data_IF_134131668894
#
_entry.id   IF_134131668894
#
_cell.length_a   1.000
_cell.length_b   1.000
_cell.length_c   1.000
_cell.angle_alpha   90.00
_cell.angle_beta   90.00
_cell.angle_gamma   90.00
#
_symmetry.space_group_name_H-M   'P 1'
#
loop_
_entity.id
_entity.type
_entity.pdbx_description
1 polymer ?
#
# COMPACT_ATOMS: atom_id res chain seq x y z
N UNK A 1 23.27 -8.88 -32.48
CA UNK A 1 22.46 -9.16 -31.39
C UNK A 1 23.00 -10.42 -30.71
N UNK A 2 23.14 -10.63 -29.37
CA UNK A 2 23.80 -11.56 -28.50
C UNK A 2 22.88 -12.63 -27.90
N UNK A 3 23.07 -13.78 -28.12
CA UNK A 3 22.65 -14.88 -27.50
C UNK A 3 21.74 -14.83 -26.72
N UNK A 4 22.60 -14.11 -25.89
CA UNK A 4 21.64 -13.61 -24.22
C UNK A 4 20.57 -12.70 -24.65
N UNK A 5 20.51 -11.91 -25.93
CA UNK A 5 19.22 -11.14 -26.37
C UNK A 5 18.15 -11.82 -26.65
N UNK A 6 18.22 -12.87 -27.08
CA UNK A 6 17.50 -13.79 -27.45
C UNK A 6 17.10 -14.61 -26.50
N UNK A 7 17.79 -15.42 -25.33
CA UNK A 7 17.36 -15.92 -24.28
C UNK A 7 16.50 -15.20 -23.29
N UNK A 8 16.49 -13.64 -23.26
CA UNK A 8 15.92 -12.61 -22.75
C UNK A 8 14.46 -12.78 -23.25
N UNK A 9 14.44 -12.82 -24.49
CA UNK A 9 13.27 -12.61 -25.09
C UNK A 9 11.95 -13.65 -24.88
N UNK A 10 12.80 -14.85 -24.85
CA UNK A 10 12.31 -16.52 -24.48
C UNK A 10 11.55 -16.30 -22.84
N UNK A 11 12.18 -15.85 -22.00
CA UNK A 11 11.76 -15.85 -20.84
C UNK A 11 10.50 -14.86 -20.77
N UNK A 12 10.26 -13.70 -21.26
CA UNK A 12 9.09 -12.73 -21.44
C UNK A 12 7.92 -13.41 -21.68
N UNK A 13 8.00 -14.01 -22.92
CA UNK A 13 7.10 -15.06 -23.65
C UNK A 13 6.80 -16.10 -22.82
N UNK A 14 7.72 -17.27 -22.42
CA UNK A 14 6.96 -18.17 -21.74
C UNK A 14 6.48 -17.31 -20.09
N UNK A 15 7.04 -16.43 -19.77
CA UNK A 15 6.56 -16.09 -18.48
C UNK A 15 5.24 -15.65 -18.42
N UNK A 16 4.78 -14.93 -19.67
CA UNK A 16 3.62 -14.22 -20.01
C UNK A 16 2.65 -15.95 -20.57
N UNK A 17 2.98 -16.55 -20.65
CA UNK A 17 2.21 -17.54 -21.49
C UNK A 17 2.25 -18.49 -20.08
N UNK A 18 3.10 -19.15 -18.95
CA UNK A 18 2.48 -19.27 -17.87
C UNK A 18 1.70 -19.05 -17.00
N UNK A 19 1.51 -17.36 -17.52
CA UNK A 19 0.64 -16.74 -16.60
C UNK A 19 -0.83 -16.47 -17.27
N UNK A 20 -0.84 -16.66 -18.22
CA UNK A 20 -2.29 -17.14 -19.27
C UNK A 20 -2.88 -18.19 -19.28
N UNK A 21 -2.04 -19.68 -18.69
CA UNK A 21 -2.03 -20.81 -18.17
C UNK A 21 -2.63 -21.28 -16.84
N UNK A 22 -3.19 -20.12 -16.24
CA UNK A 22 -3.39 -20.24 -15.23
C UNK A 22 -4.69 -20.02 -14.74
N UNK A 23 -5.27 -19.10 -15.56
CA UNK A 23 -6.36 -18.48 -15.46
C UNK A 23 -7.75 -18.70 -16.24
N UNK A 24 -8.05 -19.48 -14.91
CA UNK A 24 -9.94 -19.63 -15.55
C UNK A 24 -10.79 -18.85 -15.13
N UNK A 25 -11.48 -17.92 -15.56
CA UNK A 25 -12.34 -16.68 -15.25
C UNK A 25 -13.26 -17.45 -14.75
N UNK A 26 -13.93 -17.11 -13.90
CA UNK A 26 -15.49 -17.32 -13.26
C UNK A 26 -16.09 -15.90 -14.28
N UNK A 27 -17.10 -17.51 -14.89
CA UNK A 27 -18.18 -16.97 -16.16
C UNK A 27 -19.05 -15.87 -15.58
N UNK A 28 -19.18 -15.07 -15.73
CA UNK A 28 -20.07 -13.86 -15.45
C UNK A 28 -20.73 -13.11 -15.95
N UNK A 29 -22.23 -13.54 -16.71
CA UNK A 29 -22.96 -12.80 -18.09
C UNK A 29 -22.44 -10.88 -17.91
N UNK A 30 -22.30 -10.87 -19.11
CA UNK A 30 -22.83 -9.67 -19.83
C UNK A 30 -22.47 -8.90 -21.31
N UNK A 31 -23.53 -9.14 -22.15
CA UNK A 31 -23.71 -9.42 -23.12
C UNK A 31 -22.63 -8.51 -24.59
N UNK A 32 -22.17 -9.64 -25.17
CA UNK A 32 -21.69 -9.38 -26.32
C UNK A 32 -21.43 -10.49 -27.34
N UNK A 33 -22.45 -10.43 -28.22
CA UNK A 33 -22.30 -11.58 -29.83
C UNK A 33 -21.72 -12.82 -29.46
N UNK A 34 -22.55 -13.68 -29.63
CA UNK A 34 -22.47 -15.32 -29.55
C UNK A 34 -21.01 -15.83 -30.32
N UNK A 35 -21.35 -15.61 -31.53
CA UNK A 35 -20.25 -15.83 -32.76
C UNK A 35 -18.62 -15.45 -32.47
N UNK A 36 -18.23 -14.74 -31.87
CA UNK A 36 -16.96 -13.53 -32.07
C UNK A 36 -16.54 -14.46 -30.71
N UNK A 37 -17.00 -14.40 -29.39
CA UNK A 37 -16.57 -15.29 -28.54
C UNK A 37 -16.13 -16.46 -28.52
N UNK A 38 -16.56 -17.69 -29.37
CA UNK A 38 -16.13 -18.71 -29.80
C UNK A 38 -15.36 -18.82 -30.12
N UNK A 39 -14.56 -17.88 -31.25
CA UNK A 39 -13.23 -17.95 -32.15
C UNK A 39 -12.43 -17.16 -31.60
N UNK A 40 -12.39 -16.29 -30.44
CA UNK A 40 -11.51 -15.75 -29.65
C UNK A 40 -11.25 -16.96 -28.51
N UNK A 41 -12.05 -17.58 -27.72
CA UNK A 41 -11.84 -19.19 -27.47
C UNK A 41 -11.08 -19.78 -27.96
N UNK A 42 -11.44 -20.56 -29.21
CA UNK A 42 -11.24 -21.76 -29.84
C UNK A 42 -9.19 -21.26 -30.53
N UNK A 43 -9.11 -19.89 -30.20
CA UNK A 43 -7.71 -19.38 -31.00
C UNK A 43 -7.21 -19.27 -29.63
N UNK A 44 -7.38 -18.98 -28.41
CA UNK A 44 -6.57 -18.92 -27.31
C UNK A 44 -6.30 -20.14 -26.60
N UNK A 45 -7.13 -21.49 -26.66
CA UNK A 45 -6.92 -23.15 -26.65
C UNK A 45 -5.93 -23.50 -27.78
N UNK A 46 -5.95 -23.09 -28.63
CA UNK A 46 -5.01 -23.10 -29.32
C UNK A 46 -3.76 -22.83 -29.44
N UNK A 47 -3.63 -21.10 -28.77
CA UNK A 47 -2.09 -20.72 -28.69
C UNK A 47 -1.66 -22.01 -27.08
N UNK A 48 -2.80 -21.66 -26.10
CA UNK A 48 -2.34 -22.60 -24.60
C UNK A 48 -1.39 -24.00 -25.24
N UNK A 49 -2.39 -24.77 -26.12
CA UNK A 49 -1.79 -25.64 -26.02
C UNK A 49 -0.54 -26.21 -27.59
N UNK A 50 -0.16 -24.87 -28.28
CA UNK A 50 1.04 -24.42 -28.76
C UNK A 50 2.10 -24.25 -27.55
N UNK A 51 2.13 -23.25 -26.86
CA UNK A 51 2.72 -22.65 -25.50
C UNK A 51 3.11 -24.25 -24.67
N UNK A 52 2.36 -24.98 -24.51
CA UNK A 52 2.63 -26.17 -23.91
C UNK A 52 3.35 -27.23 -24.45
N UNK A 53 2.87 -26.87 -25.78
CA UNK A 53 4.36 -28.36 -27.14
C UNK A 53 5.40 -27.44 -27.14
N UNK A 54 5.60 -26.29 -27.26
CA UNK A 54 7.20 -25.32 -26.95
C UNK A 54 7.72 -25.84 -26.11
N UNK A 55 7.10 -25.20 -24.57
CA UNK A 55 8.19 -25.22 -23.57
C UNK A 55 8.41 -27.03 -23.46
N UNK A 56 7.63 -27.90 -23.42
CA UNK A 56 8.00 -29.68 -23.66
C UNK A 56 8.97 -29.71 -24.64
N UNK A 57 9.19 -28.83 -25.96
CA UNK A 57 9.99 -29.08 -27.27
C UNK A 57 11.12 -28.30 -26.19
N UNK A 58 11.65 -27.46 -25.50
CA UNK A 58 12.82 -26.65 -24.96
C UNK A 58 13.10 -27.05 -24.62
N UNK A 59 12.91 -28.60 -23.74
CA UNK A 59 13.82 -29.48 -22.97
C UNK A 59 14.05 -29.50 -21.74
N UNK A 60 13.22 -28.60 -21.13
CA UNK A 60 13.10 -28.24 -19.42
C UNK A 60 12.48 -29.93 -18.98
N UNK A 61 13.05 -30.57 -17.96
CA UNK A 61 12.44 -31.50 -17.26
C UNK A 61 11.34 -30.98 -16.33
N UNK A 62 10.06 -31.58 -16.23
CA UNK A 62 9.00 -31.22 -14.62
C UNK A 62 9.65 -32.26 -13.82
N UNK A 63 9.63 -31.70 -12.83
CA UNK A 63 10.13 -32.66 -11.51
C UNK A 63 9.37 -32.56 -10.40
N UNK A 64 9.02 -33.84 -9.56
CA UNK A 64 8.27 -33.40 -8.60
C UNK A 64 9.14 -33.31 -7.08
N UNK A 65 8.30 -32.38 -6.57
CA UNK A 65 9.42 -31.54 -5.32
C UNK A 65 8.56 -31.62 -4.19
N UNK A 66 9.03 -32.18 -2.82
CA UNK A 66 8.42 -31.92 -1.54
C UNK A 66 8.11 -29.84 -1.62
N UNK A 67 6.87 -30.06 -1.43
CA UNK A 67 6.41 -28.16 -0.73
C UNK A 67 7.15 -27.86 -0.39
N UNK A 68 7.96 -28.50 1.09
CA UNK A 68 8.62 -27.96 2.52
C UNK A 68 9.68 -27.34 1.67
N UNK A 69 10.42 -28.05 0.62
CA UNK A 69 11.55 -27.60 0.00
C UNK A 69 11.57 -26.26 -0.49
N UNK A 70 10.10 -25.58 -0.80
CA UNK A 70 9.97 -24.56 -1.44
C UNK A 70 9.83 -23.11 -0.79
N UNK A 71 10.61 -22.39 -0.40
CA UNK A 71 10.69 -20.88 0.01
C UNK A 71 9.63 -20.05 -1.08
N UNK A 72 9.44 -19.12 -0.09
CA UNK A 72 8.52 -17.46 -0.82
C UNK A 72 9.49 -17.14 -1.13
N UNK A 73 9.18 -16.34 -2.41
CA UNK A 73 10.08 -15.24 -2.78
C UNK A 73 10.39 -14.13 -1.92
N UNK A 74 11.52 -14.14 -2.00
CA UNK A 74 11.58 -12.21 -1.24
C UNK A 74 11.01 -11.20 -0.98
N UNK A 75 10.06 -11.32 -2.01
CA UNK A 75 9.55 -10.06 -2.58
C UNK A 75 7.94 -10.97 -1.46
N UNK A 76 7.55 -10.34 -0.15
CA UNK A 76 6.12 -10.85 0.05
C UNK A 76 5.00 -10.27 -0.61
N UNK A 77 3.98 -11.20 -1.12
CA UNK A 77 2.62 -10.96 -1.43
C UNK A 77 1.91 -10.29 -0.46
N UNK A 78 1.49 -8.99 -1.37
CA UNK A 78 0.38 -8.70 -0.46
C UNK A 78 0.03 -8.40 0.87
N UNK A 79 -0.59 -6.67 1.11
CA UNK A 79 -0.80 -6.83 2.80
C UNK A 79 -2.13 -7.19 2.91
N UNK A 80 -2.91 -8.32 2.44
CA UNK A 80 -4.07 -9.06 2.32
C UNK A 80 -3.99 -10.36 1.68
N UNK A 81 -2.58 -10.91 2.34
CA UNK A 81 -2.64 -12.89 1.62
C UNK A 81 -3.73 -13.39 3.07
N UNK A 82 -4.97 -13.44 2.24
CA UNK A 82 -5.99 -14.45 2.45
C UNK A 82 -5.47 -16.12 2.26
N UNK A 83 -5.73 -16.42 3.26
CA UNK A 83 -4.73 -17.89 3.93
C UNK A 83 -5.89 -18.84 3.05
N UNK A 84 -5.21 -19.69 2.08
CA UNK A 84 -6.28 -20.52 1.52
C UNK A 84 -6.82 -21.27 2.25
N UNK A 85 -8.07 -21.51 2.36
CA UNK A 85 -8.82 -22.54 2.29
C UNK A 85 -9.26 -23.75 2.08
N UNK A 86 -9.41 -25.18 2.46
CA UNK A 86 -9.47 -26.22 1.71
C UNK A 86 -10.95 -26.35 1.00
N UNK A 87 -11.65 -25.28 1.23
CA UNK A 87 -12.94 -24.85 0.46
C UNK A 87 -12.58 -24.29 -0.76
N UNK A 88 -11.54 -23.43 -1.06
CA UNK A 88 -10.99 -22.49 -2.40
C UNK A 88 -11.19 -23.48 -3.65
N UNK A 89 -11.64 -22.79 -4.20
CA UNK A 89 -11.79 -23.35 -5.62
C UNK A 89 -10.67 -24.10 -6.11
N UNK A 90 -9.32 -23.36 -6.14
CA UNK A 90 -8.41 -23.78 -6.71
C UNK A 90 -8.05 -25.08 -6.13
N UNK A 91 -8.08 -25.18 -4.34
CA UNK A 91 -7.94 -26.51 -3.84
C UNK A 91 -8.84 -27.32 -4.12
N UNK A 92 -10.39 -27.74 -4.41
CA UNK A 92 -10.70 -28.21 -4.85
C UNK A 92 -10.85 -29.03 -6.38
N UNK A 93 -10.75 -28.65 -7.21
CA UNK A 93 -10.07 -28.34 -8.30
C UNK A 93 -8.55 -28.70 -8.87
N UNK A 94 -7.44 -28.33 -8.25
CA UNK A 94 -6.12 -29.75 -7.69
C UNK A 94 -6.31 -30.91 -7.01
N UNK A 95 -7.66 -31.25 -6.23
CA UNK A 95 -7.84 -32.14 -5.64
C UNK A 95 -7.98 -33.29 -6.84
N UNK A 96 -9.53 -32.52 -7.49
CA UNK A 96 -10.05 -33.17 -8.60
C UNK A 96 -9.37 -33.99 -9.89
N UNK A 97 -8.70 -32.73 -10.29
CA UNK A 97 -8.15 -32.92 -11.86
C UNK A 97 -6.23 -32.94 -11.64
N UNK A 98 -5.49 -32.78 -10.52
CA UNK A 98 -4.34 -32.38 -10.20
C UNK A 98 -4.03 -31.35 -10.62
N UNK A 99 -2.44 -31.64 -10.44
CA UNK A 99 -1.77 -30.41 -10.72
C UNK A 99 -1.73 -30.36 -12.53
N UNK A 100 -2.40 -28.90 -13.27
CA UNK A 100 -2.46 -29.19 -14.62
C UNK A 100 -1.45 -28.01 -15.10
N UNK A 101 -0.83 -27.32 -14.34
CA UNK A 101 0.29 -26.48 -14.66
C UNK A 101 1.52 -25.88 -13.76
N UNK A 102 2.49 -26.63 -13.92
CA UNK A 102 3.71 -26.40 -12.79
C UNK A 102 3.85 -25.44 -12.73
N UNK A 103 4.68 -25.20 -11.39
CA UNK A 103 5.19 -24.48 -10.80
C UNK A 103 6.61 -23.89 -10.90
N UNK A 104 7.00 -22.09 -11.30
CA UNK A 104 7.94 -22.30 -11.62
C UNK A 104 9.03 -21.71 -10.16
N UNK A 105 9.94 -22.75 -10.28
CA UNK A 105 11.01 -22.77 -9.08
C UNK A 105 12.79 -22.19 -10.09
N UNK A 106 13.27 -21.94 -8.92
CA UNK A 106 14.98 -21.71 -8.95
C UNK A 106 15.47 -22.61 -7.73
N UNK A 107 16.65 -22.73 -8.11
CA UNK A 107 17.33 -23.24 -6.75
C UNK A 107 17.49 -21.76 -5.48
N UNK A 108 17.33 -22.21 -4.26
CA UNK A 108 18.03 -21.35 -3.19
C UNK A 108 19.17 -20.46 -3.17
N UNK A 109 19.17 -19.52 -3.25
CA UNK A 109 20.42 -18.54 -3.61
C UNK A 109 21.77 -18.67 -2.36
N UNK A 110 21.16 -19.26 -1.23
CA UNK A 110 21.68 -19.37 -0.10
C UNK A 110 22.04 -20.42 0.35
N UNK A 111 20.91 -21.59 -0.22
CA UNK A 111 20.63 -22.82 0.29
C UNK A 111 20.70 -24.00 -1.00
N UNK A 112 21.56 -24.63 -1.62
CA UNK A 112 21.82 -25.37 -2.96
C UNK A 112 20.85 -26.41 -2.80
N UNK A 113 20.37 -26.83 -0.92
CA UNK A 113 19.04 -27.37 -0.78
C UNK A 113 17.55 -27.34 -1.15
N UNK A 114 17.71 -26.42 -1.11
CA UNK A 114 16.40 -25.67 -1.16
C UNK A 114 16.08 -24.88 -2.55
N UNK A 115 14.85 -24.58 -2.59
CA UNK A 115 14.44 -24.07 -3.70
C UNK A 115 13.41 -22.86 -3.17
N UNK A 116 13.27 -21.81 -4.34
CA UNK A 116 12.85 -20.49 -4.31
C UNK A 116 11.59 -20.36 -5.68
N UNK A 117 10.53 -20.32 -5.20
CA UNK A 117 9.06 -19.78 -6.28
C UNK A 117 9.18 -18.41 -6.54
N UNK A 118 9.15 -18.26 -8.17
CA UNK A 118 9.16 -17.50 -8.81
C UNK A 118 7.64 -17.03 -9.14
N UNK A 119 6.91 -17.95 -9.59
CA UNK A 119 5.61 -18.50 -10.28
C UNK A 119 4.84 -19.36 -9.41
N UNK A 120 3.45 -19.25 -9.39
CA UNK A 120 2.84 -20.49 -8.63
C UNK A 120 2.25 -20.12 -7.49
N UNK A 121 2.50 -19.29 -6.81
CA UNK A 121 2.34 -19.21 -5.04
C UNK A 121 1.30 -19.81 -4.51
N UNK A 122 0.17 -18.94 -4.82
CA UNK A 122 -1.28 -19.83 -4.12
C UNK A 122 -1.60 -21.03 -4.79
N UNK A 123 -0.96 -21.57 -5.78
CA UNK A 123 -0.58 -23.44 -6.39
C UNK A 123 0.04 -24.34 -5.33
N UNK A 124 1.06 -23.44 -5.00
CA UNK A 124 1.94 -23.89 -3.67
C UNK A 124 0.99 -24.31 -2.66
N UNK A 125 0.46 -23.26 -2.27
CA UNK A 125 0.12 -23.22 -0.93
C UNK A 125 -1.37 -24.49 -1.34
N UNK A 126 -2.02 -24.67 -2.24
CA UNK A 126 -2.80 -25.35 -2.03
C UNK A 126 -2.38 -26.39 -2.37
N UNK A 127 -1.41 -26.88 -2.66
CA UNK A 127 -0.72 -28.74 -3.12
C UNK A 127 -0.02 -28.79 -1.87
N UNK A 128 0.43 -27.76 -1.02
CA UNK A 128 1.14 -27.71 0.13
C UNK A 128 -0.50 -28.26 1.71
N UNK A 129 -1.65 -27.76 1.17
CA UNK A 129 -2.43 -27.89 2.35
C UNK A 129 -3.07 -29.53 1.78
N UNK A 130 -3.30 -30.02 0.39
CA UNK A 130 -3.63 -31.35 -0.11
C UNK A 130 -2.19 -32.00 0.70
N UNK A 131 -1.50 -31.81 0.94
CA UNK A 131 -0.22 -32.75 1.27
C UNK A 131 0.30 -33.54 0.20
N UNK A 132 0.19 -32.87 -1.15
CA UNK A 132 0.68 -33.75 -2.06
C UNK A 132 2.18 -32.85 -2.58
N UNK A 133 3.06 -33.41 -3.79
CA UNK A 133 4.21 -33.52 -4.49
C UNK A 133 3.93 -32.22 -4.85
N UNK A 134 4.23 -31.52 -5.34
CA UNK A 134 4.26 -30.29 -6.28
C UNK A 134 4.87 -30.34 -7.77
N UNK A 135 4.31 -30.11 -8.75
CA UNK A 135 4.88 -30.61 -10.47
C UNK A 135 5.67 -28.90 -10.33
N UNK A 136 7.13 -29.01 -10.54
CA UNK A 136 7.93 -27.66 -10.61
C UNK A 136 8.49 -28.16 -12.10
N UNK A 137 9.07 -26.83 -12.59
CA UNK A 137 9.60 -26.26 -13.29
C UNK A 137 11.09 -25.97 -12.97
N UNK A 138 12.13 -26.63 -12.66
CA UNK A 138 13.21 -25.78 -11.97
C UNK A 138 14.40 -24.92 -13.11
N UNK A 139 14.21 -23.67 -13.13
CA UNK A 139 15.33 -22.92 -14.07
C UNK A 139 16.56 -22.18 -13.30
N UNK A 140 17.03 -21.71 -14.14
CA UNK A 140 18.41 -20.80 -13.43
C UNK A 140 17.92 -19.70 -13.93
N UNK A 141 17.35 -19.03 -12.49
CA UNK A 141 17.10 -17.59 -12.53
C UNK A 141 17.32 -16.52 -11.82
N UNK A 142 17.90 -15.55 -12.32
CA UNK A 142 18.29 -14.34 -10.98
C UNK A 142 17.32 -13.67 -10.48
N UNK A 143 17.68 -12.34 -9.48
CA UNK A 143 16.86 -12.04 -8.94
C UNK A 143 16.09 -11.26 -9.75
N UNK A 144 16.16 -10.94 -10.92
CA UNK A 144 15.94 -9.77 -11.77
C UNK A 144 14.66 -10.41 -12.46
N UNK A 145 15.32 -11.82 -12.69
CA UNK A 145 14.18 -12.44 -13.16
C UNK A 145 12.92 -12.90 -12.56
N UNK A 146 13.10 -13.58 -11.09
CA UNK A 146 12.18 -13.83 -10.31
C UNK A 146 11.20 -12.46 -9.73
N UNK A 147 11.70 -11.22 -9.94
CA UNK A 147 10.80 -10.51 -9.84
C UNK A 147 9.96 -9.86 -10.62
N UNK A 148 10.57 -10.42 -12.13
CA UNK A 148 9.48 -10.80 -13.25
C UNK A 148 8.33 -11.09 -13.42
N UNK A 149 9.10 -12.22 -12.80
CA UNK A 149 7.94 -13.39 -12.73
C UNK A 149 6.96 -13.42 -12.07
N UNK A 150 7.22 -12.81 -11.08
CA UNK A 150 6.26 -12.72 -9.66
C UNK A 150 5.45 -11.55 -10.53
N UNK A 151 5.94 -10.11 -10.85
CA UNK A 151 5.10 -8.75 -10.98
C UNK A 151 3.92 -9.51 -12.10
N UNK A 152 4.49 -10.55 -13.40
CA UNK A 152 3.34 -11.14 -14.30
C UNK A 152 2.23 -11.61 -13.15
N UNK A 153 2.64 -12.68 -11.92
CA UNK A 153 1.72 -13.24 -11.36
C UNK A 153 0.81 -12.30 -11.33
N UNK A 154 1.12 -11.41 -10.75
CA UNK A 154 0.55 -10.41 -10.03
C UNK A 154 -0.19 -9.23 -10.79
N UNK A 155 0.08 -9.19 -12.22
CA UNK A 155 -0.28 -8.24 -12.95
C UNK A 155 -1.32 -9.17 -13.84
N UNK A 156 -1.26 -10.10 -13.68
CA UNK A 156 -2.08 -11.18 -14.48
C UNK A 156 -3.14 -11.38 -13.76
N UNK A 157 -3.16 -11.44 -12.32
CA UNK A 157 -4.55 -11.30 -11.26
C UNK A 157 -5.08 -10.33 -11.30
N UNK A 158 -5.06 -9.27 -11.80
CA UNK A 158 -5.76 -7.44 -12.33
C UNK A 158 -6.16 -7.52 -11.01
N UNK A 159 -5.76 -7.96 -10.12
CA UNK A 159 -6.20 -7.43 -8.49
C UNK A 159 -5.40 -6.73 -7.06
N UNK A 160 -3.75 -6.08 -7.64
CA UNK A 160 -3.28 -5.41 -7.10
C UNK A 160 -4.12 -3.80 -7.37
N UNK A 161 -4.45 -3.47 -5.93
CA UNK A 161 -4.43 -1.86 -5.96
C UNK A 161 -3.53 -1.23 -5.80
N UNK A 162 -3.62 0.24 -6.17
CA UNK A 162 -2.71 1.28 -6.60
C UNK A 162 -1.79 1.30 -5.81
N UNK A 163 -2.11 1.27 -4.38
CA UNK A 163 -1.02 1.32 -3.09
C UNK A 163 -0.38 0.43 -2.98
N UNK A 164 -0.88 -1.43 -3.14
CA UNK A 164 0.29 -2.43 -3.57
C UNK A 164 0.91 -2.14 -4.22
N UNK A 165 0.88 -1.76 -5.65
CA UNK A 165 1.79 -1.61 -6.82
C UNK A 165 3.08 -0.51 -6.31
N UNK A 166 2.35 0.64 -5.44
CA UNK A 166 3.03 1.50 -5.29
C UNK A 166 4.30 1.05 -4.14
N UNK A 167 3.48 0.06 -3.04
CA UNK A 167 4.70 -0.22 -2.25
C UNK A 167 5.49 -1.52 -2.73
N UNK A 168 5.20 -2.39 -3.69
CA UNK A 168 5.50 -3.43 -4.23
C UNK A 168 7.13 -2.40 -4.99
N UNK A 169 6.84 -1.24 -5.86
CA UNK A 169 7.52 -0.63 -6.66
C UNK A 169 8.66 -0.50 -5.44
N UNK A 170 8.46 0.83 -4.39
CA UNK A 170 9.57 1.16 -3.22
C UNK A 170 10.32 -0.03 -3.19
N UNK A 171 9.76 -1.02 -2.24
CA UNK A 171 10.38 -2.40 -2.01
C UNK A 171 11.36 -2.71 -2.86
N UNK A 172 10.94 -2.91 -4.01
CA UNK A 172 11.83 -3.45 -5.34
C UNK A 172 13.35 -2.07 -5.38
N UNK A 173 12.62 -1.13 -5.66
CA UNK A 173 13.52 0.08 -5.51
C UNK A 173 14.98 0.23 -4.06
N UNK A 174 14.38 0.02 -2.92
CA UNK A 174 14.84 -0.11 -1.73
C UNK A 174 15.87 -1.78 -1.84
N UNK A 175 15.54 -2.74 -2.20
CA UNK A 175 16.66 -3.71 -2.30
C UNK A 175 17.30 -3.77 -3.58
N UNK A 176 17.32 -2.54 -4.49
CA UNK A 176 18.32 -2.09 -5.15
C UNK A 176 17.82 -2.81 -6.73
N UNK A 177 16.93 -2.67 -7.21
CA UNK A 177 16.31 -3.11 -8.15
C UNK A 177 16.07 -1.89 -9.24
N UNK A 178 17.06 -2.25 -11.01
CA UNK A 178 16.61 -1.11 -11.38
C UNK A 178 15.50 -0.64 -11.86
N UNK A 179 14.70 0.98 -12.20
CA UNK A 179 13.48 1.12 -12.32
C UNK A 179 12.36 0.31 -13.96
N UNK A 180 13.51 0.04 -14.92
CA UNK A 180 13.38 -0.73 -16.37
C UNK A 180 13.06 -2.08 -15.39
N UNK A 181 13.60 -2.83 -14.37
CA UNK A 181 13.08 -3.50 -13.76
C UNK A 181 11.69 -4.29 -13.03
N UNK A 182 11.69 -3.10 -12.61
CA UNK A 182 10.26 -2.42 -11.67
C UNK A 182 9.13 -2.26 -12.86
N UNK A 183 9.25 -1.41 -13.58
CA UNK A 183 8.46 -1.03 -14.64
C UNK A 183 8.02 -2.35 -15.49
N UNK A 184 9.38 -2.97 -16.02
CA UNK A 184 8.71 -4.49 -16.48
C UNK A 184 7.72 -5.44 -16.23
N UNK A 185 8.42 -5.88 -14.25
CA UNK A 185 7.55 -6.09 -13.32
C UNK A 185 6.00 -5.61 -13.24
N UNK A 186 5.80 -4.51 -13.31
CA UNK A 186 4.51 -4.03 -12.88
C UNK A 186 4.10 -3.80 -14.32
N UNK A 187 4.41 -3.87 -15.23
CA UNK A 187 4.04 -3.75 -16.44
C UNK A 187 3.60 -2.24 -16.86
N UNK A 188 4.68 -1.43 -16.72
CA UNK A 188 3.90 0.22 -16.43
C UNK A 188 5.53 1.03 -17.22
N UNK A 189 4.67 2.01 -17.28
CA UNK A 189 5.70 3.33 -17.82
C UNK A 189 6.39 3.85 -17.00
N UNK A 190 7.42 4.65 -17.02
CA UNK A 190 8.52 5.29 -16.39
C UNK A 190 7.62 6.77 -15.59
N UNK A 191 6.21 7.24 -15.82
CA UNK A 191 5.67 8.38 -15.58
C UNK A 191 4.64 7.48 -14.46
N UNK A 192 4.37 6.78 -15.00
CA UNK A 192 3.29 5.55 -13.55
C UNK A 192 4.20 5.42 -12.32
N UNK A 193 5.32 4.48 -12.86
CA UNK A 193 6.59 4.06 -11.66
C UNK A 193 6.62 5.64 -11.02
N UNK A 194 7.18 6.66 -11.24
CA UNK A 194 7.50 7.55 -10.63
C UNK A 194 6.15 8.61 -9.71
N UNK A 195 5.15 8.21 -10.25
CA UNK A 195 4.36 8.45 -9.61
C UNK A 195 3.75 7.28 -8.11
N UNK A 196 3.57 6.05 -8.57
CA UNK A 196 3.98 5.13 -7.74
C UNK A 196 4.69 5.21 -6.41
N UNK A 197 6.31 5.42 -6.83
CA UNK A 197 7.20 5.78 -6.15
C UNK A 197 6.78 7.16 -5.10
N UNK A 198 6.49 8.42 -5.80
CA UNK A 198 6.25 9.24 -4.83
C UNK A 198 5.21 9.29 -4.24
N UNK A 199 3.98 8.58 -4.06
CA UNK A 199 3.03 7.99 -2.72
C UNK A 199 3.73 7.35 -2.03
N UNK A 200 4.46 6.44 -2.41
CA UNK A 200 4.91 5.41 -1.40
C UNK A 200 6.14 5.54 -0.60
N UNK A 201 6.59 7.07 -0.87
CA UNK A 201 7.63 7.74 -0.19
C UNK A 201 7.24 8.51 0.53
N UNK A 202 6.39 9.13 0.13
CA UNK A 202 5.37 10.25 1.37
C UNK A 202 4.34 9.11 2.36
N UNK A 203 3.56 8.98 2.05
CA UNK A 203 2.73 8.14 3.01
C UNK A 203 3.88 7.15 4.29
N UNK A 204 3.89 7.14 5.17
CA UNK A 204 4.37 6.11 6.13
C UNK A 204 4.05 4.90 6.01
N UNK A 205 4.26 3.82 5.76
CA UNK A 205 4.41 2.61 5.53
C UNK A 205 2.98 2.08 6.71
N UNK A 206 3.27 2.38 8.27
CA UNK A 206 2.54 2.13 9.26
C UNK A 206 0.84 2.62 8.73
N UNK A 207 1.13 3.66 7.81
CA UNK A 207 -0.39 4.49 7.35
C UNK A 207 -0.90 3.38 6.90
N UNK A 208 0.09 2.99 5.44
CA UNK A 208 -0.05 2.19 4.56
C UNK A 208 -0.86 0.50 5.12
N UNK A 209 -0.12 0.24 5.47
CA UNK A 209 -0.85 -1.10 6.48
C UNK A 209 -1.98 -0.97 7.14
N UNK A 210 -2.35 0.02 7.96
CA UNK A 210 -3.30 0.60 8.92
C UNK A 210 -4.62 0.59 8.16
N UNK A 211 -4.42 0.83 6.51
CA UNK A 211 -5.44 0.96 5.48
C UNK A 211 -5.44 0.03 4.49
N UNK A 212 -4.65 -0.85 4.33
CA UNK A 212 -4.48 -2.06 4.19
C UNK A 212 -4.70 -1.68 2.28
N UNK A 213 -5.36 -2.51 1.71
CA UNK A 213 -5.20 -2.88 -0.38
C UNK A 213 -5.68 -1.54 -0.78
N UNK A 214 -7.20 -0.92 -0.26
CA UNK A 214 -8.35 -0.06 -0.55
C UNK A 214 -8.38 -0.06 -2.13
N UNK A 215 -8.70 -1.44 -2.40
CA UNK A 215 -9.12 -1.17 -3.89
C UNK A 215 -9.75 -0.35 -4.91
N UNK A 216 -10.63 0.10 -4.33
CA UNK A 216 -11.62 0.99 -4.45
C UNK A 216 -10.67 2.51 -4.60
N UNK A 217 -10.03 2.82 -4.00
CA UNK A 217 -9.17 3.88 -3.86
C UNK A 217 -7.96 4.11 -5.16
N UNK A 218 -8.53 4.80 -6.05
CA UNK A 218 -7.61 4.92 -7.08
C UNK A 218 -6.33 6.09 -7.05
N UNK A 219 -5.79 6.00 -7.92
CA UNK A 219 -4.60 7.09 -8.03
C UNK A 219 -4.50 8.73 -7.57
N UNK A 220 -5.91 9.23 -8.22
CA UNK A 220 -6.17 10.27 -7.82
C UNK A 220 -6.00 11.02 -6.33
N UNK A 221 -6.75 9.81 -5.50
CA UNK A 221 -6.64 9.81 -4.02
C UNK A 221 -5.20 9.71 -3.07
N UNK A 222 -4.98 8.98 -3.56
CA UNK A 222 -3.62 8.41 -2.51
C UNK A 222 -2.14 9.37 -3.16
N UNK A 223 -2.57 9.91 -4.56
CA UNK A 223 -1.78 11.56 -4.66
C UNK A 223 -2.23 12.38 -3.96
N UNK A 224 -3.99 12.78 -3.61
CA UNK A 224 -4.17 13.90 -2.73
C UNK A 224 -3.14 13.63 -1.23
N UNK A 225 -3.39 12.47 -0.48
CA UNK A 225 -2.98 12.38 0.17
C UNK A 225 -1.54 12.28 0.23
N UNK A 226 -0.87 12.21 -0.47
CA UNK A 226 0.69 12.12 -0.62
C UNK A 226 0.93 13.26 -0.60
N UNK A 227 0.36 14.34 -1.37
CA UNK A 227 0.77 15.87 -1.34
C UNK A 227 0.41 16.36 0.44
N UNK A 228 -0.53 16.18 0.89
CA UNK A 228 -0.93 16.90 2.04
C UNK A 228 0.13 16.53 3.18
N UNK A 229 0.80 15.25 2.62
CA UNK A 229 0.96 14.61 4.03
C UNK A 229 2.24 15.25 4.67
N UNK A 230 2.47 15.55 5.69
CA UNK A 230 3.44 16.06 6.68
C UNK A 230 3.34 15.48 8.18
N UNK A 231 4.38 16.22 8.78
CA UNK A 231 4.57 15.49 10.28
C UNK A 231 3.81 15.75 11.14
N UNK A 232 2.93 16.55 10.55
CA UNK A 232 1.22 17.08 12.02
C UNK A 232 0.39 16.32 11.69
N UNK A 233 0.00 15.72 10.40
CA UNK A 233 -0.56 14.95 10.02
C UNK A 233 -0.62 13.72 10.54
N UNK A 234 1.17 13.06 10.49
CA UNK A 234 1.28 11.78 11.08
C UNK A 234 0.63 11.63 13.02
N UNK A 235 1.11 12.76 13.45
CA UNK A 235 0.23 12.83 15.06
C UNK A 235 -1.03 12.98 14.93
N UNK A 236 -1.59 13.98 13.96
CA UNK A 236 -3.31 14.04 14.43
C UNK A 236 -3.66 12.31 13.86
N UNK A 237 -3.06 11.44 12.63
CA UNK A 237 -4.10 10.40 12.47
C UNK A 237 -3.76 9.34 13.71
N UNK A 238 -2.74 9.10 13.97
CA UNK A 238 -1.92 8.26 15.32
C UNK A 238 -3.55 8.14 16.15
N UNK A 239 -3.69 8.49 16.41
CA UNK A 239 -5.14 8.54 17.43
C UNK A 239 -6.15 7.82 16.83
N UNK A 240 -6.72 8.28 15.42
CA UNK A 240 -7.78 7.42 14.92
C UNK A 240 -7.08 6.22 14.10
N UNK A 241 -6.06 5.99 14.03
CA UNK A 241 -5.80 4.90 13.36
C UNK A 241 -5.71 3.13 14.72
N UNK A 242 -5.33 4.19 15.83
CA UNK A 242 -5.25 3.26 16.87
C UNK A 242 -6.48 2.93 17.65
N UNK A 243 -7.83 3.30 17.00
CA UNK A 243 -8.92 3.45 17.30
C UNK A 243 -9.38 2.17 16.79
N UNK A 244 -10.34 1.32 18.11
CA UNK A 244 -10.94 0.29 17.78
C UNK A 244 -12.06 0.42 16.27
N UNK A 245 -12.97 1.27 16.61
CA UNK A 245 -13.79 2.01 15.37
C UNK A 245 -13.26 2.14 14.08
N UNK A 246 -11.79 2.36 14.03
CA UNK A 246 -10.99 2.65 12.78
C UNK A 246 -10.76 1.40 12.69
N UNK A 247 -10.17 -0.10 13.01
CA UNK A 247 -9.73 -1.05 12.65
C UNK A 247 -11.11 -2.19 12.74
N UNK A 248 -12.04 -1.69 13.13
CA UNK A 248 -13.23 -2.70 12.46
C UNK A 248 -13.88 -2.55 11.30
N UNK A 249 -13.20 -1.45 10.34
CA UNK A 249 -13.92 -0.59 8.86
C UNK A 249 -12.83 -1.51 7.68
N UNK A 250 -13.85 -1.85 6.94
CA UNK A 250 -12.95 -1.98 5.36
C UNK A 250 -12.11 -1.10 4.64
N UNK A 251 -11.00 -1.44 3.87
CA UNK A 251 -9.91 -1.09 3.98
C UNK A 251 -10.26 0.30 3.21
N UNK A 252 -10.71 0.09 2.16
CA UNK A 252 -11.90 1.50 1.20
C UNK A 252 -12.03 2.41 2.69
N UNK A 253 -12.73 2.33 3.63
CA UNK A 253 -13.34 3.01 4.51
C UNK A 253 -12.77 3.50 5.55
N UNK A 254 -11.57 3.15 5.78
CA UNK A 254 -9.80 3.36 6.81
C UNK A 254 -9.61 4.26 6.09
N UNK A 255 -9.65 4.41 4.44
CA UNK A 255 -8.51 5.50 3.51
C UNK A 255 -9.85 6.62 3.72
N UNK A 256 -11.09 6.77 3.72
CA UNK A 256 -11.93 7.77 3.86
C UNK A 256 -11.93 8.09 5.37
N UNK A 257 -11.73 7.51 6.06
CA UNK A 257 -11.59 7.97 7.37
C UNK A 257 -10.92 9.08 7.57
N UNK A 258 -9.61 8.38 6.85
CA UNK A 258 -8.02 9.01 7.55
C UNK A 258 -8.31 10.96 6.55
N UNK A 259 -8.87 10.63 5.15
CA UNK A 259 -9.21 11.99 4.68
C UNK A 259 -10.09 12.75 5.33
N UNK A 260 -11.46 12.15 5.51
CA UNK A 260 -12.34 12.88 6.56
C UNK A 260 -11.64 13.62 7.93
N UNK A 261 -10.51 13.17 8.54
CA UNK A 261 -9.79 13.43 9.54
C UNK A 261 -9.17 14.75 9.35
N UNK A 262 -8.46 14.52 8.08
CA UNK A 262 -7.52 15.45 7.19
C UNK A 262 -8.36 16.67 7.05
N UNK A 263 -9.42 16.51 5.87
CA UNK A 263 -10.49 17.60 5.59
C UNK A 263 -11.10 18.65 6.69
N UNK A 264 -10.96 17.95 8.03
CA UNK A 264 -11.71 18.55 9.53
C UNK A 264 -10.37 19.78 9.73
N UNK A 265 -11.07 21.09 9.78
CA UNK A 265 -10.24 22.32 10.33
C UNK A 265 -9.76 21.90 11.92
N UNK A 266 -8.57 22.28 11.92
CA UNK A 266 -8.11 21.99 13.53
C UNK A 266 -8.90 23.31 14.24
N UNK A 267 -9.60 22.55 15.14
CA UNK A 267 -10.23 23.42 16.37
C UNK A 267 -9.74 23.92 16.87
N UNK A 268 -10.11 25.27 16.51
CA UNK A 268 -9.31 26.71 17.30
C UNK A 268 -9.22 26.11 18.48
N UNK A 269 -8.41 26.32 19.40
CA UNK A 269 -8.24 26.22 21.18
C UNK A 269 -9.73 26.86 21.28
N UNK A 270 -10.57 26.91 21.87
CA UNK A 270 -11.69 27.18 22.31
C UNK A 270 -11.34 28.79 22.65
N UNK A 271 -12.18 29.64 21.94
CA UNK A 271 -11.91 30.70 22.89
C UNK A 271 -11.96 31.02 24.41
N UNK A 272 -10.99 31.30 25.40
CA UNK A 272 -11.89 31.55 26.49
C UNK A 272 -12.23 32.79 26.34
N UNK A 273 -13.22 33.50 26.80
CA UNK A 273 -14.46 34.87 26.99
C UNK A 273 -14.68 34.94 28.52
N UNK A 274 -13.93 35.91 29.19
CA UNK A 274 -15.12 36.19 30.55
C UNK A 274 -14.74 37.85 30.89
N UNK A 275 -15.66 38.32 31.49
CA UNK A 275 -15.84 39.50 32.12
C UNK A 275 -15.15 39.85 32.76
N UNK A 276 -14.20 40.51 32.79
CA UNK A 276 -14.29 41.47 34.30
C UNK A 276 -14.15 42.94 34.65
N UNK A 277 -13.76 42.64 36.02
CA UNK A 277 -14.45 43.75 37.12
C UNK A 277 -13.54 43.66 37.83
N UNK A 278 -13.22 44.80 38.61
CA UNK A 278 -12.01 45.21 39.57
C UNK A 278 -12.86 44.44 41.36
N UNK A 279 -12.18 43.74 41.76
CA UNK A 279 -12.67 43.11 43.13
C UNK A 279 -13.22 44.10 44.11
N UNK A 280 -12.04 45.37 43.98
CA UNK A 280 -12.36 46.37 45.58
C UNK A 280 -13.26 47.14 44.84
N UNK A 281 -14.13 46.89 43.72
CA UNK A 281 -15.09 48.23 43.60
C UNK A 281 -14.83 48.98 42.45
N UNK A 282 -15.16 49.41 41.36
CA UNK A 282 -15.11 50.77 40.52
C UNK A 282 -15.81 50.42 39.18
N UNK A 283 -15.43 51.74 38.07
CA UNK A 283 -16.81 51.69 37.40
C UNK A 283 -16.28 51.19 36.01
N UNK A 284 -15.03 50.34 36.06
CA UNK A 284 -14.30 50.00 34.92
C UNK A 284 -14.62 48.43 35.00
N UNK A 285 -14.77 48.21 33.70
CA UNK A 285 -15.07 47.07 32.77
C UNK A 285 -14.39 46.42 32.03
N UNK A 286 -13.75 45.15 31.79
CA UNK A 286 -12.96 44.68 30.67
C UNK A 286 -13.41 43.78 30.25
N UNK A 287 -13.28 43.00 28.86
CA UNK A 287 -13.58 41.98 28.56
C UNK A 287 -12.25 41.35 27.87
N UNK A 288 -12.10 39.74 28.33
CA UNK A 288 -11.16 39.35 28.58
C UNK A 288 -10.80 38.16 27.38
N UNK A 289 -10.05 38.18 26.28
CA UNK A 289 -10.40 37.07 25.20
C UNK A 289 -9.21 36.57 24.80
N UNK A 290 -9.01 35.15 25.61
CA UNK A 290 -7.53 34.52 24.91
C UNK A 290 -8.12 33.42 23.89
N UNK A 291 -7.28 33.53 22.94
CA UNK A 291 -7.61 32.40 21.67
C UNK A 291 -6.16 32.30 20.73
N UNK A 292 -5.61 31.21 21.19
CA UNK A 292 -4.47 30.59 20.80
C UNK A 292 -3.09 31.73 21.33
N UNK A 293 -2.38 31.72 20.83
CA UNK A 293 -0.99 33.10 20.94
C UNK A 293 -1.51 34.56 21.11
N UNK A 294 -2.99 34.69 20.99
CA UNK A 294 -3.67 36.11 20.78
C UNK A 294 -4.10 35.91 22.35
N UNK A 295 -4.20 37.43 23.28
CA UNK A 295 -4.56 37.96 24.07
C UNK A 295 -5.06 39.31 24.29
N UNK A 296 -6.54 39.11 24.23
CA UNK A 296 -7.30 40.88 23.99
C UNK A 296 -7.73 40.80 25.29
N UNK A 297 -7.66 42.91 25.76
CA UNK A 297 -8.23 43.06 26.67
C UNK A 297 -8.96 44.43 26.06
N UNK A 298 -10.53 44.16 25.85
CA UNK A 298 -11.15 45.27 25.68
C UNK A 298 -11.79 46.18 27.00
N UNK A 299 -11.42 47.27 26.95
CA UNK A 299 -11.94 48.12 28.21
C UNK A 299 -12.55 49.16 27.56
N UNK A 300 -14.31 48.79 28.19
CA UNK A 300 -15.61 49.36 27.32
C UNK A 300 -16.29 50.70 28.42
N UNK A 301 -15.92 50.91 29.32
CA UNK A 301 -16.58 51.34 30.47
C UNK A 301 -15.55 52.34 31.60
N UNK A 302 -16.54 53.11 31.84
CA UNK A 302 -15.59 53.33 32.99
C UNK A 302 -14.54 54.75 32.85
N UNK A 303 -12.92 54.49 33.49
CA UNK A 303 -11.89 54.87 33.43
C UNK A 303 -11.02 54.38 32.30
N UNK A 304 -11.36 53.54 31.31
CA UNK A 304 -11.13 52.98 30.18
C UNK A 304 -10.22 53.74 29.48
N UNK A 305 -9.94 54.78 29.10
CA UNK A 305 -8.85 55.45 28.57
C UNK A 305 -7.84 55.76 29.42
N UNK A 306 -7.92 55.65 30.38
CA UNK A 306 -6.79 56.53 31.35
C UNK A 306 -5.95 55.44 31.87
N UNK A 307 -7.19 54.22 32.53
CA UNK A 307 -6.75 52.78 32.81
C UNK A 307 -5.50 52.24 31.92
N UNK A 308 -6.30 52.07 30.49
CA UNK A 308 -5.45 51.46 29.18
C UNK A 308 -4.18 52.50 28.75
N UNK A 309 -4.53 53.84 29.04
CA UNK A 309 -2.99 54.53 28.73
C UNK A 309 -1.88 53.78 30.21
N UNK A 310 -2.28 53.76 31.43
CA UNK A 310 -1.87 53.22 32.57
C UNK A 310 -0.83 51.63 32.42
N UNK A 311 -1.77 51.03 31.93
CA UNK A 311 -1.35 49.99 31.34
C UNK A 311 -0.78 50.18 30.13
N UNK A 312 -0.58 50.45 29.15
CA UNK A 312 0.06 50.90 28.26
C UNK A 312 1.60 51.02 28.61
N UNK A 313 1.96 52.23 29.46
CA UNK A 313 3.31 52.55 29.97
C UNK A 313 3.89 51.77 30.93
N UNK A 314 3.20 50.28 31.49
CA UNK A 314 3.95 49.58 32.16
C UNK A 314 3.95 48.30 31.65
N UNK A 315 3.63 47.48 30.47
CA UNK A 315 3.79 46.48 29.47
C UNK A 315 5.27 45.87 30.44
N UNK A 316 6.53 46.82 30.35
CA UNK A 316 8.03 46.03 30.36
C UNK A 316 7.84 45.55 31.70
N UNK A 317 7.25 46.39 32.69
CA UNK A 317 7.28 46.30 34.36
C UNK A 317 6.82 45.18 34.34
N UNK A 318 5.17 44.98 33.79
CA UNK A 318 4.40 43.97 34.22
C UNK A 318 4.86 42.51 33.67
N UNK A 319 5.63 42.49 32.49
CA UNK A 319 6.11 41.55 31.78
C UNK A 319 7.80 40.90 32.48
N UNK A 320 8.27 42.09 33.01
CA UNK A 320 9.27 41.74 33.88
C UNK A 320 9.19 40.97 35.54
N UNK A 321 7.38 41.66 36.17
CA UNK A 321 7.53 40.66 36.95
C UNK A 321 6.85 39.36 36.68
N UNK A 322 6.47 39.36 35.54
CA UNK A 322 5.68 37.99 34.98
C UNK A 322 6.87 37.12 34.72
N UNK A 323 8.17 37.31 34.08
CA UNK A 323 9.13 36.32 33.94
C UNK A 323 9.92 35.98 35.64
N UNK A 324 9.95 37.16 36.59
CA UNK A 324 10.21 37.13 37.63
C UNK A 324 9.59 35.74 38.37
N UNK A 325 8.36 36.15 38.07
CA UNK A 325 7.34 34.80 38.98
C UNK A 325 7.26 33.86 38.36
N UNK A 326 7.88 33.47 37.19
CA UNK A 326 8.16 32.30 36.89
C UNK A 326 9.01 31.42 37.06
N UNK A 327 10.28 31.91 37.16
CA UNK A 327 11.62 31.26 37.62
C UNK A 327 11.18 31.07 39.33
N UNK A 328 10.26 32.03 39.81
CA UNK A 328 9.94 31.35 41.62
C UNK A 328 9.07 30.00 41.39
N UNK A 329 7.97 30.11 40.32
CA UNK A 329 6.98 28.67 40.46
C UNK A 329 7.79 27.52 39.98
N UNK A 330 9.13 27.61 39.53
CA UNK A 330 9.43 26.02 39.41
C UNK A 330 8.65 25.64 37.94
N UNK A 331 7.98 26.09 37.36
CA UNK A 331 7.85 25.71 35.13
C UNK A 331 8.94 26.27 34.00
#
# INVERSE_FOLDING_TARGET
>A
MSRRDRLKGLFDDTAQELAAANYEEPSSRGSAGPVRTMALTLGRMEEESRAMHEALLSGERIVELDPDLIDSSFVRDRLADQPLDIDDELVQSIAENGQEVPVLVRRHPDDESRYQIAYGHRRLQAIKLLGRKVQAIVRSLDDTDVVIAQGIENSARRNLSYIERAVFALNLELKGFERPVIMKALSTDKTELSKLLSVARAVPAEIVRSVGAAPGIGRRRWMALAQDWNGTTAVRLAKLIGSEKFMAEESDRRFELLVAELAKKEAKPEATEYDWKPKSGGKIAGRIKSAGNSFTIALKTGDAPDFGAYISRRLDELYEAYRAGRLQAGE
#
